data_IF_085068749816
#
_entry.id   IF_085068749816
#
_cell.length_a   1.000
_cell.length_b   1.000
_cell.length_c   1.000
_cell.angle_alpha   90.00
_cell.angle_beta   90.00
_cell.angle_gamma   90.00
#
_symmetry.space_group_name_H-M   'P 1'
#
loop_
_entity.id
_entity.type
_entity.pdbx_description
1 polymer ?
#
# COMPACT_ATOMS: atom_id res chain seq x y z
N UNK A 1 -27.59 -4.51 -13.38
CA UNK A 1 -28.13 -5.91 -12.61
C UNK A 1 -27.43 -7.58 -13.22
N UNK A 2 -26.82 -8.34 -12.14
CA UNK A 2 -25.97 -9.47 -12.66
C UNK A 2 -26.41 -10.45 -12.57
N UNK A 3 -27.05 -11.47 -13.07
CA UNK A 3 -27.50 -12.48 -13.21
C UNK A 3 -26.65 -14.37 -13.00
N UNK A 4 -26.14 -14.86 -11.85
CA UNK A 4 -25.77 -16.23 -11.87
C UNK A 4 -26.91 -17.32 -11.76
N UNK A 5 -26.90 -18.07 -12.77
CA UNK A 5 -27.53 -19.39 -12.78
C UNK A 5 -26.75 -20.80 -11.99
N UNK A 6 -27.23 -21.10 -10.87
CA UNK A 6 -26.51 -22.54 -10.77
C UNK A 6 -27.65 -23.64 -10.80
N UNK A 7 -27.42 -24.57 -11.37
CA UNK A 7 -27.97 -25.84 -12.16
C UNK A 7 -27.46 -27.07 -11.53
N UNK A 8 -27.91 -28.20 -10.84
CA UNK A 8 -27.50 -29.34 -10.32
C UNK A 8 -28.79 -30.65 -10.86
N UNK A 9 -27.78 -31.76 -11.36
CA UNK A 9 -28.85 -33.19 -11.51
C UNK A 9 -28.48 -34.17 -9.94
N UNK A 10 -28.02 -33.48 -8.88
CA UNK A 10 -27.77 -34.55 -8.23
C UNK A 10 -28.47 -34.58 -6.70
N UNK A 11 -29.41 -33.47 -6.70
CA UNK A 11 -30.11 -34.00 -5.97
C UNK A 11 -29.71 -32.83 -4.20
N UNK A 12 -28.38 -32.52 -4.91
CA UNK A 12 -27.98 -31.50 -4.17
C UNK A 12 -28.83 -29.77 -3.66
N UNK A 13 -28.93 -29.78 -2.18
CA UNK A 13 -29.49 -28.63 -2.05
C UNK A 13 -28.35 -27.13 -2.27
N UNK A 14 -29.49 -26.67 -3.72
CA UNK A 14 -28.67 -25.72 -3.94
C UNK A 14 -29.09 -24.07 -3.53
N UNK A 15 -29.80 -24.03 -2.71
CA UNK A 15 -30.43 -22.96 -1.94
C UNK A 15 -29.33 -22.76 -0.65
N UNK A 16 -28.85 -23.79 0.03
CA UNK A 16 -27.95 -23.72 0.55
C UNK A 16 -26.79 -23.22 -0.19
N UNK A 17 -26.38 -23.93 -1.33
CA UNK A 17 -25.17 -23.94 -1.78
C UNK A 17 -25.23 -22.50 -2.43
N UNK A 18 -25.84 -21.62 -2.86
CA UNK A 18 -26.38 -20.12 -3.47
C UNK A 18 -25.77 -19.22 -1.88
N UNK A 19 -27.07 -19.74 -0.62
CA UNK A 19 -26.68 -18.63 0.42
C UNK A 19 -25.27 -18.77 0.82
N UNK A 20 -24.60 -20.06 0.61
CA UNK A 20 -22.96 -19.98 1.38
C UNK A 20 -22.15 -19.11 0.26
N UNK A 21 -22.64 -19.40 -1.03
CA UNK A 21 -21.83 -18.30 -1.90
C UNK A 21 -21.54 -16.60 -1.10
N UNK A 22 -23.09 -16.56 -1.52
CA UNK A 22 -23.25 -15.05 -1.20
C UNK A 22 -22.39 -14.32 0.33
N UNK A 23 -22.70 -15.41 1.41
CA UNK A 23 -21.95 -15.22 2.37
C UNK A 23 -20.51 -15.12 2.43
N UNK A 24 -19.97 -16.11 1.63
CA UNK A 24 -18.51 -16.35 1.29
C UNK A 24 -17.77 -14.85 0.71
N UNK A 25 -18.62 -14.15 -0.14
CA UNK A 25 -18.32 -13.13 -0.87
C UNK A 25 -18.84 -11.52 0.52
N UNK A 26 -19.38 -12.00 1.24
CA UNK A 26 -19.66 -10.63 2.66
C UNK A 26 -20.90 -9.79 1.43
N UNK A 27 -21.23 -10.54 0.54
CA UNK A 27 -22.42 -9.45 0.21
C UNK A 27 -23.41 -9.32 0.65
N UNK A 28 -24.11 -7.80 1.18
CA UNK A 28 -25.07 -7.76 1.69
C UNK A 28 -26.43 -7.93 1.19
N UNK A 29 -27.50 -8.99 2.19
CA UNK A 29 -28.22 -9.90 1.85
C UNK A 29 -29.28 -8.95 0.83
N UNK A 30 -29.31 -7.56 1.35
CA UNK A 30 -30.45 -7.16 0.81
C UNK A 30 -30.07 -6.25 -0.29
N UNK A 31 -29.37 -6.87 -1.21
CA UNK A 31 -28.64 -6.36 -2.16
C UNK A 31 -28.63 -7.70 -3.21
N UNK A 32 -28.85 -8.84 -2.73
CA UNK A 32 -28.52 -9.94 -3.54
C UNK A 32 -30.41 -10.74 -3.41
N UNK A 33 -30.47 -11.21 -4.46
CA UNK A 33 -31.63 -12.23 -4.41
C UNK A 33 -31.25 -13.24 -5.10
N UNK A 34 -32.02 -14.45 -4.25
CA UNK A 34 -31.99 -15.94 -4.69
C UNK A 34 -33.27 -16.67 -4.90
N UNK A 35 -33.69 -16.73 -6.29
CA UNK A 35 -34.70 -17.63 -6.48
C UNK A 35 -34.99 -19.06 -7.00
N UNK A 36 -35.32 -19.88 -6.65
CA UNK A 36 -35.27 -21.23 -7.42
C UNK A 36 -36.84 -21.16 -8.00
N UNK A 37 -35.47 -22.32 -8.89
CA UNK A 37 -36.75 -22.29 -10.02
C UNK A 37 -37.33 -23.65 -10.37
N UNK A 38 -37.93 -24.75 -9.62
CA UNK A 38 -38.36 -25.96 -9.51
C UNK A 38 -39.25 -26.20 -10.63
N UNK A 39 -38.42 -26.53 -12.00
CA UNK A 39 -39.43 -27.16 -13.01
C UNK A 39 -40.04 -28.76 -12.63
N UNK A 40 -41.11 -28.91 -12.58
CA UNK A 40 -42.07 -30.54 -12.33
C UNK A 40 -41.59 -31.03 -13.18
N UNK A 41 -41.09 -31.42 -14.03
CA UNK A 41 -40.87 -32.31 -14.92
C UNK A 41 -39.84 -33.17 -14.96
N UNK A 42 -38.82 -33.01 -14.01
CA UNK A 42 -37.76 -34.36 -14.13
C UNK A 42 -36.48 -33.50 -14.25
N UNK A 43 -36.62 -32.34 -14.68
CA UNK A 43 -35.33 -31.62 -15.28
C UNK A 43 -34.20 -31.23 -13.97
N UNK A 44 -33.41 -31.09 -14.06
CA UNK A 44 -32.43 -29.82 -12.92
C UNK A 44 -32.64 -29.30 -12.35
N UNK A 45 -32.71 -29.24 -11.16
CA UNK A 45 -33.28 -27.86 -10.09
C UNK A 45 -31.98 -26.92 -10.42
N UNK A 46 -32.20 -25.53 -10.51
CA UNK A 46 -32.44 -24.57 -11.48
C UNK A 46 -32.41 -23.20 -10.34
N UNK A 47 -30.95 -22.30 -9.61
CA UNK A 47 -31.48 -21.66 -8.94
C UNK A 47 -30.47 -20.36 -9.81
N UNK A 48 -31.29 -19.14 -9.53
CA UNK A 48 -30.83 -17.83 -10.13
C UNK A 48 -31.05 -16.76 -8.45
N UNK A 49 -29.55 -16.22 -8.82
CA UNK A 49 -29.29 -15.60 -8.19
C UNK A 49 -28.74 -14.32 -8.94
N UNK A 50 -29.27 -12.86 -8.42
CA UNK A 50 -29.49 -11.39 -8.92
C UNK A 50 -28.31 -10.72 -8.15
N UNK A 51 -27.81 -10.30 -8.31
CA UNK A 51 -26.18 -9.47 -7.58
C UNK A 51 -26.56 -8.10 -8.14
N UNK A 52 -26.74 -6.86 -7.52
CA UNK A 52 -26.06 -5.96 -7.73
C UNK A 52 -24.97 -5.40 -8.44
N UNK A 53 -24.90 -5.03 -9.38
CA UNK A 53 -23.61 -5.01 -10.89
C UNK A 53 -22.54 -3.66 -9.47
N UNK A 54 -22.84 -2.73 -8.98
CA UNK A 54 -21.95 -2.55 -8.23
C UNK A 54 -21.44 -3.62 -6.90
N UNK A 55 -21.60 -4.22 -6.51
CA UNK A 55 -21.13 -5.00 -5.71
C UNK A 55 -20.15 -6.21 -6.54
N UNK A 56 -20.15 -6.33 -7.59
CA UNK A 56 -18.89 -7.23 -8.33
C UNK A 56 -17.62 -6.22 -9.09
N UNK A 57 -18.58 -4.69 -9.54
CA UNK A 57 -17.12 -3.94 -8.91
C UNK A 57 -16.30 -4.19 -8.15
N UNK A 58 -14.70 -4.16 -8.38
CA UNK A 58 -14.11 -4.15 -7.73
C UNK A 58 -14.10 -2.48 -7.33
N UNK A 59 -13.97 -2.48 -5.62
CA UNK A 59 -13.53 -1.00 -5.25
C UNK A 59 -12.37 -0.06 -6.10
N UNK A 60 -12.57 0.51 -7.06
CA UNK A 60 -11.09 0.98 -7.34
C UNK A 60 -10.20 1.63 -6.10
N UNK A 61 -9.27 1.08 -6.38
CA UNK A 61 -8.13 1.13 -5.41
C UNK A 61 -7.70 2.78 -5.62
N UNK A 62 -7.82 3.61 -3.97
CA UNK A 62 -7.49 5.13 -4.18
C UNK A 62 -6.24 5.55 -4.71
N UNK A 63 -6.43 6.50 -5.78
CA UNK A 63 -5.07 5.76 -6.37
C UNK A 63 -3.80 6.78 -5.35
N UNK A 64 -4.60 7.64 -4.78
CA UNK A 64 -3.71 8.53 -3.98
C UNK A 64 -2.70 7.34 -2.55
N UNK A 65 -3.30 6.32 -2.31
CA UNK A 65 -2.56 5.14 -1.74
C UNK A 65 -2.38 4.22 -1.82
N UNK A 66 -2.38 4.26 -3.41
CA UNK A 66 -1.42 2.94 -4.44
C UNK A 66 0.05 3.32 -3.91
N UNK A 67 0.24 2.15 -3.18
CA UNK A 67 2.18 1.90 -3.91
C UNK A 67 2.44 2.01 -5.32
N UNK A 68 3.93 2.87 -5.12
CA UNK A 68 4.35 3.37 -6.20
C UNK A 68 5.58 2.44 -6.03
N UNK A 69 5.49 1.60 -7.42
CA UNK A 69 6.58 0.65 -7.97
C UNK A 69 7.17 0.75 -8.98
N UNK A 70 7.07 1.21 -10.31
CA UNK A 70 7.90 1.43 -11.48
C UNK A 70 7.84 2.78 -11.80
N UNK A 71 8.44 2.87 -13.08
CA UNK A 71 8.62 3.88 -13.25
C UNK A 71 7.75 4.89 -14.25
N UNK A 72 6.80 3.99 -14.67
CA UNK A 72 5.76 4.80 -15.09
C UNK A 72 4.75 5.15 -14.32
N UNK A 73 4.53 4.53 -13.01
CA UNK A 73 3.94 4.76 -11.48
C UNK A 73 4.22 6.16 -11.20
N UNK A 74 5.65 6.57 -10.82
CA UNK A 74 6.30 7.21 -10.75
C UNK A 74 6.01 8.57 -11.84
N UNK A 75 5.83 8.68 -12.62
CA UNK A 75 5.53 9.61 -13.64
C UNK A 75 3.99 9.88 -13.29
N UNK A 76 3.35 9.07 -13.29
CA UNK A 76 1.70 8.98 -13.07
C UNK A 76 1.32 9.97 -11.63
N UNK A 77 2.01 9.25 -10.62
CA UNK A 77 1.73 9.95 -9.56
C UNK A 77 2.58 11.09 -9.29
N UNK A 78 3.59 11.62 -9.85
CA UNK A 78 3.68 12.80 -10.07
C UNK A 78 3.46 14.01 -10.98
N UNK A 79 2.74 13.46 -12.18
CA UNK A 79 1.37 13.94 -12.98
C UNK A 79 -0.03 14.56 -11.71
N UNK A 80 -0.50 13.33 -10.55
CA UNK A 80 -1.35 13.48 -9.67
C UNK A 80 -0.73 14.86 -8.90
N UNK A 81 -0.10 14.76 -8.10
CA UNK A 81 0.74 15.75 -7.10
C UNK A 81 0.70 17.31 -8.15
N UNK A 82 1.15 17.25 -9.23
CA UNK A 82 1.11 18.61 -9.84
C UNK A 82 -0.12 18.84 -10.21
N UNK A 83 -1.38 18.20 -10.40
CA UNK A 83 -2.36 18.51 -10.33
C UNK A 83 -3.35 18.96 -9.20
N UNK A 84 -2.92 18.23 -8.18
CA UNK A 84 -3.48 18.56 -7.17
C UNK A 84 -2.65 19.90 -5.80
N UNK A 85 -1.58 20.17 -6.16
CA UNK A 85 -1.35 20.90 -5.29
C UNK A 85 -0.22 21.69 -5.82
N UNK A 86 -0.94 23.44 -5.60
CA UNK A 86 -0.63 24.44 -6.69
C UNK A 86 0.93 24.87 -6.13
N UNK A 87 1.67 24.43 -5.16
CA UNK A 87 2.69 24.66 -4.67
C UNK A 87 4.02 24.40 -5.56
N UNK A 88 3.58 23.18 -6.49
CA UNK A 88 4.28 22.70 -7.26
C UNK A 88 4.40 23.30 -8.79
N UNK A 89 3.35 24.58 -8.45
CA UNK A 89 3.42 25.74 -10.19
C UNK A 89 4.97 25.58 -10.29
N UNK A 90 5.64 26.10 -11.27
CA UNK A 90 7.09 26.53 -12.21
C UNK A 90 7.69 25.58 -11.36
N UNK A 91 7.58 24.33 -10.75
CA UNK A 91 8.68 23.36 -10.59
C UNK A 91 8.95 22.51 -11.54
N UNK A 92 10.05 22.18 -12.28
CA UNK A 92 10.54 21.00 -13.22
C UNK A 92 9.65 19.61 -13.37
N UNK A 93 9.63 18.98 -13.67
CA UNK A 93 8.69 17.43 -13.97
C UNK A 93 10.09 16.96 -13.64
N UNK A 94 11.03 16.79 -14.06
CA UNK A 94 12.49 16.08 -13.91
C UNK A 94 12.68 16.08 -12.73
N UNK A 95 12.93 17.26 -12.30
CA UNK A 95 13.63 17.85 -10.61
C UNK A 95 12.43 16.95 -9.60
N UNK A 96 11.15 17.42 -9.86
CA UNK A 96 10.02 16.95 -9.16
C UNK A 96 10.33 15.34 -9.06
N UNK A 97 10.17 14.59 -10.60
CA UNK A 97 10.12 13.06 -10.52
C UNK A 97 11.16 12.62 -9.80
N UNK A 98 12.52 12.89 -9.61
CA UNK A 98 13.22 12.47 -9.10
C UNK A 98 13.75 12.59 -7.61
N UNK A 99 13.51 13.85 -7.41
CA UNK A 99 12.88 13.86 -6.27
C UNK A 99 12.05 12.91 -4.96
N UNK A 100 10.81 12.72 -5.85
CA UNK A 100 9.65 12.10 -5.55
C UNK A 100 9.68 10.68 -5.04
N UNK A 101 10.62 9.82 -6.64
CA UNK A 101 11.15 8.66 -6.67
C UNK A 101 11.79 8.16 -5.23
N UNK A 102 12.38 8.82 -4.51
CA UNK A 102 13.02 8.81 -3.44
C UNK A 102 12.25 8.24 -2.45
N UNK A 103 11.59 9.51 -2.04
CA UNK A 103 9.69 8.55 -0.71
C UNK A 103 9.19 7.75 -1.56
N UNK A 104 9.13 7.27 -2.98
CA UNK A 104 8.37 6.15 -3.12
C UNK A 104 9.27 5.29 -2.93
N UNK A 105 10.26 5.23 -2.99
CA UNK A 105 11.27 3.88 -2.86
C UNK A 105 11.57 4.01 -1.17
N UNK A 106 10.99 4.83 0.20
CA UNK A 106 11.17 4.70 1.13
C UNK A 106 9.36 4.22 1.87
N UNK A 107 8.60 3.99 0.83
CA UNK A 107 7.26 3.29 1.07
C UNK A 107 5.80 4.15 0.96
N UNK A 108 6.42 5.49 0.81
CA UNK A 108 5.53 6.62 0.87
C UNK A 108 4.42 6.58 -0.19
N UNK A 109 3.04 6.67 0.27
CA UNK A 109 2.10 7.07 -0.66
C UNK A 109 1.77 8.28 -1.45
N UNK A 110 1.15 8.48 -2.71
CA UNK A 110 1.20 9.50 -2.72
C UNK A 110 0.36 10.62 -1.72
N UNK A 111 -0.80 10.35 -1.02
CA UNK A 111 -0.93 10.96 -0.04
C UNK A 111 -0.16 11.63 1.27
N UNK A 112 0.89 10.86 1.19
CA UNK A 112 1.77 11.22 2.30
C UNK A 112 2.72 12.47 1.73
N UNK A 113 3.02 12.06 0.16
CA UNK A 113 3.92 13.56 -0.44
C UNK A 113 3.08 14.51 -0.33
N UNK A 114 1.68 14.82 -0.48
CA UNK A 114 1.07 15.86 -0.60
C UNK A 114 0.82 16.56 1.02
N UNK A 115 0.45 15.30 1.77
CA UNK A 115 0.81 16.01 3.01
C UNK A 115 2.04 16.04 3.60
N UNK A 116 3.22 15.96 3.33
CA UNK A 116 4.36 16.31 3.84
C UNK A 116 4.82 17.80 2.62
N UNK A 117 3.94 17.89 1.63
CA UNK A 117 3.96 19.97 0.92
C UNK A 117 3.20 20.08 1.80
N UNK A 118 2.38 20.08 2.22
CA UNK A 118 1.23 20.79 3.23
C UNK A 118 1.28 20.87 4.45
N UNK A 119 2.29 19.97 5.64
CA UNK A 119 2.74 20.16 6.72
C UNK A 119 3.77 19.60 6.77
N UNK A 120 4.42 20.30 8.06
CA UNK A 120 6.02 20.03 8.31
C UNK A 120 5.70 18.69 9.44
N UNK A 121 6.22 17.86 9.63
CA UNK A 121 6.91 16.58 10.71
C UNK A 121 6.46 17.12 12.12
N UNK A 122 6.46 18.40 12.36
CA UNK A 122 5.46 18.59 13.67
C UNK A 122 3.93 18.66 13.70
N UNK A 123 3.84 18.73 12.25
CA UNK A 123 2.20 18.63 12.26
C UNK A 123 1.75 20.27 12.02
N UNK A 124 2.42 21.34 11.92
CA UNK A 124 2.20 22.01 11.28
C UNK A 124 2.03 22.63 9.87
N UNK A 125 0.66 23.24 9.52
CA UNK A 125 1.10 23.77 8.27
C UNK A 125 2.24 24.55 7.26
N UNK A 126 2.36 24.09 6.49
CA UNK A 126 3.27 25.09 5.90
C UNK A 126 2.67 26.79 5.30
N UNK A 127 2.91 27.61 5.43
CA UNK A 127 2.60 28.91 4.44
C UNK A 127 1.94 28.94 3.28
N UNK A 128 1.47 29.28 2.75
CA UNK A 128 0.42 29.16 1.26
C UNK A 128 0.42 30.63 0.46
N UNK A 129 0.62 30.60 -0.06
CA UNK A 129 0.35 31.75 -1.29
C UNK A 129 1.23 32.09 -2.16
N UNK A 130 1.49 33.07 -3.11
CA UNK A 130 2.42 33.47 -4.03
C UNK A 130 3.70 33.99 -3.03
N UNK A 131 4.58 32.91 -3.73
CA UNK A 131 5.98 32.89 -2.98
C UNK A 131 6.31 32.16 -1.97
N UNK A 132 5.44 31.14 -1.80
CA UNK A 132 5.92 29.71 -1.89
C UNK A 132 5.70 28.11 -2.19
N UNK A 133 6.02 28.78 -3.26
CA UNK A 133 5.87 27.83 -4.66
C UNK A 133 7.15 27.73 -5.68
N UNK A 134 7.23 26.56 -6.07
CA UNK A 134 8.31 26.36 -7.11
C UNK A 134 9.34 25.38 -6.24
N UNK A 135 10.43 25.26 -6.87
CA UNK A 135 11.84 23.93 -6.64
C UNK A 135 12.19 24.13 -5.36
N UNK A 136 12.74 25.07 -4.83
CA UNK A 136 13.21 25.98 -3.74
C UNK A 136 12.15 25.60 -2.71
N UNK A 137 11.20 25.58 -2.29
CA UNK A 137 10.09 25.48 -1.93
C UNK A 137 9.85 23.80 -1.29
N UNK A 138 9.65 23.37 -2.56
CA UNK A 138 9.85 21.90 -2.93
C UNK A 138 11.13 21.14 -2.03
N UNK A 139 11.85 21.75 -2.46
CA UNK A 139 13.19 20.99 -1.83
C UNK A 139 13.19 21.61 -0.02
N UNK A 140 12.76 23.02 0.23
CA UNK A 140 12.58 22.97 1.58
C UNK A 140 11.69 22.18 2.51
N UNK A 141 10.54 22.06 1.93
CA UNK A 141 9.81 21.22 2.74
C UNK A 141 10.31 19.92 2.91
N UNK A 142 10.47 18.80 1.66
CA UNK A 142 11.12 17.83 1.68
C UNK A 142 11.65 17.56 2.38
N UNK A 143 13.26 18.36 2.67
CA UNK A 143 14.45 18.48 3.23
C UNK A 143 14.05 17.98 4.80
N UNK A 144 12.65 18.88 5.27
CA UNK A 144 12.28 18.61 6.83
C UNK A 144 12.05 17.07 7.02
N UNK A 145 11.00 16.84 6.04
CA UNK A 145 10.98 14.93 5.99
C UNK A 145 12.34 14.27 6.35
N UNK A 146 13.49 14.84 5.62
CA UNK A 146 14.69 14.25 6.07
C UNK A 146 15.86 13.96 6.85
N UNK A 147 16.24 13.28 7.39
CA UNK A 147 17.24 13.30 9.01
C UNK A 147 18.26 13.78 8.34
N UNK A 148 18.77 14.29 9.33
CA UNK A 148 20.19 15.29 8.88
C UNK A 148 21.12 14.05 8.17
N UNK A 149 21.19 12.70 8.44
CA UNK A 149 22.15 12.28 7.64
C UNK A 149 21.35 11.52 5.99
N UNK A 150 20.22 12.09 5.69
CA UNK A 150 19.28 11.98 4.36
C UNK A 150 18.48 10.79 4.37
N UNK A 151 18.61 9.96 5.70
CA UNK A 151 17.39 9.11 5.23
C UNK A 151 15.97 9.86 5.52
N UNK A 152 14.77 9.24 4.69
CA UNK A 152 13.57 9.66 4.79
C UNK A 152 13.06 8.99 5.78
N UNK A 153 12.40 9.96 7.06
CA UNK A 153 11.47 10.12 7.70
C UNK A 153 10.65 8.59 7.50
N UNK A 154 10.19 8.01 8.34
CA UNK A 154 8.77 7.49 8.30
C UNK A 154 7.43 8.39 7.54
N UNK A 155 6.12 8.30 6.86
CA UNK A 155 5.10 9.23 6.93
C UNK A 155 4.01 9.06 8.23
N UNK A 156 3.23 10.43 8.33
CA UNK A 156 2.25 9.96 9.57
C UNK A 156 1.39 8.70 9.14
N UNK A 157 1.53 8.21 8.17
CA UNK A 157 0.34 6.94 7.86
C UNK A 157 1.08 5.66 8.05
N UNK A 158 2.17 6.09 7.83
CA UNK A 158 3.27 4.75 8.02
C UNK A 158 3.00 4.60 9.80
N UNK A 159 3.55 5.81 10.35
CA UNK A 159 3.73 5.27 11.81
C UNK A 159 2.10 5.16 12.35
N UNK A 160 1.12 5.53 11.63
CA UNK A 160 -0.20 4.96 12.41
C UNK A 160 -0.78 3.83 12.42
N UNK A 161 -0.11 3.19 10.61
CA UNK A 161 0.09 1.61 10.40
C UNK A 161 1.28 0.73 11.30
N UNK A 162 1.98 1.10 11.46
CA UNK A 162 2.91 0.67 12.53
C UNK A 162 2.01 0.53 14.34
N UNK A 163 1.75 1.18 14.87
CA UNK A 163 1.19 2.08 16.03
C UNK A 163 0.06 0.67 15.87
N UNK A 164 -1.36 0.42 14.73
CA UNK A 164 -1.98 -0.18 14.62
C UNK A 164 -1.09 -1.97 14.57
N UNK A 165 -0.41 -2.27 14.15
CA UNK A 165 0.36 -3.30 14.31
C UNK A 165 0.66 -3.69 15.45
N UNK A 166 1.52 -3.19 15.73
CA UNK A 166 1.64 -3.47 17.36
C UNK A 166 0.67 -3.25 18.37
N UNK A 167 -0.61 -2.52 18.37
CA UNK A 167 -1.73 -2.66 19.19
C UNK A 167 -2.46 -4.45 18.93
N UNK A 168 -2.48 -4.20 17.33
CA UNK A 168 -3.20 -6.02 17.18
C UNK A 168 -2.07 -7.08 17.30
N UNK A 169 -1.02 -6.75 17.55
CA UNK A 169 -0.21 -7.95 17.56
C UNK A 169 0.24 -8.93 19.28
N UNK A 170 -0.90 -7.60 20.24
CA UNK A 170 -0.71 -8.31 21.67
C UNK A 170 0.73 -8.25 22.38
N UNK A 171 1.77 -7.84 21.59
CA UNK A 171 3.02 -7.59 22.56
C UNK A 171 2.39 -7.17 23.67
N UNK A 172 3.17 -7.72 24.82
CA UNK A 172 3.03 -7.38 26.24
C UNK A 172 3.80 -6.18 25.93
N UNK A 173 3.33 -4.87 26.72
CA UNK A 173 3.51 -3.46 26.57
C UNK A 173 5.42 -3.61 27.43
N UNK A 174 5.62 -4.69 27.43
CA UNK A 174 7.61 -4.66 28.21
C UNK A 174 8.60 -5.31 27.39
N UNK A 175 8.04 -5.45 26.33
CA UNK A 175 9.22 -6.04 25.54
C UNK A 175 10.21 -4.83 25.28
N UNK A 176 11.20 -4.17 25.51
CA UNK A 176 12.30 -3.64 25.51
C UNK A 176 12.25 -2.40 26.54
N UNK A 177 11.78 -2.42 27.81
CA UNK A 177 11.70 -2.13 29.23
C UNK A 177 13.28 -2.61 30.02
N UNK A 178 13.88 -2.29 30.12
CA UNK A 178 15.02 -2.68 30.59
C UNK A 178 14.60 -3.05 32.56
N UNK A 179 14.73 -4.27 32.49
CA UNK A 179 14.54 -4.64 33.95
C UNK A 179 15.09 -4.08 34.81
N UNK A 180 15.03 -2.95 35.42
CA UNK A 180 16.14 -2.52 36.58
C UNK A 180 16.71 -3.52 37.34
N UNK A 181 18.06 -4.03 37.14
CA UNK A 181 18.70 -5.01 37.72
C UNK A 181 19.71 -4.03 38.27
N UNK A 182 20.02 -3.68 39.91
CA UNK A 182 20.95 -3.10 40.52
C UNK A 182 22.63 -3.16 39.92
N UNK A 183 23.22 -2.14 39.99
CA UNK A 183 24.17 -1.41 39.91
C UNK A 183 25.48 -2.90 39.98
N UNK A 184 26.30 -3.41 38.43
CA UNK A 184 27.33 -3.70 37.95
C UNK A 184 28.06 -2.86 36.95
N UNK A 185 28.65 -1.96 37.29
CA UNK A 185 29.88 -1.35 36.52
C UNK A 185 30.54 -2.57 35.32
N UNK A 186 30.62 -1.51 34.24
CA UNK A 186 31.06 -1.86 33.10
C UNK A 186 30.73 -2.01 32.13
N UNK A 187 30.67 -0.49 31.55
CA UNK A 187 30.45 0.34 30.49
C UNK A 187 31.33 -0.74 28.79
N UNK A 188 30.17 -1.71 28.55
CA UNK A 188 30.76 -2.30 27.13
C UNK A 188 31.20 -1.04 26.12
N UNK A 189 31.71 -1.02 25.84
CA UNK A 189 32.61 -0.11 24.86
C UNK A 189 31.77 0.09 23.34
N UNK A 190 31.61 1.06 23.07
CA UNK A 190 30.92 1.94 22.21
C UNK A 190 30.88 0.67 20.35
N UNK A 191 31.75 0.04 20.35
CA UNK A 191 32.63 -0.70 19.18
C UNK A 191 31.57 -1.82 19.02
N UNK A 192 31.00 -2.29 19.70
CA UNK A 192 30.37 -4.16 20.10
C UNK A 192 28.84 -3.48 19.44
N UNK A 193 28.04 -2.00 20.25
CA UNK A 193 27.13 -1.73 19.36
C UNK A 193 26.86 -1.07 18.30
N UNK A 194 28.58 -0.89 17.54
CA UNK A 194 28.44 -0.53 15.78
C UNK A 194 28.40 -1.64 15.00
N UNK A 195 29.25 -2.80 15.42
CA UNK A 195 29.15 -3.92 15.01
C UNK A 195 28.36 -4.72 14.85
N UNK A 196 27.25 -5.03 15.62
CA UNK A 196 26.13 -5.38 15.69
C UNK A 196 25.26 -4.35 14.57
N UNK A 197 24.74 -3.55 14.46
CA UNK A 197 24.47 -2.49 13.69
C UNK A 197 24.82 -2.76 12.44
N UNK A 198 25.83 -2.94 12.05
CA UNK A 198 26.68 -3.19 10.65
C UNK A 198 26.47 -4.65 10.06
N UNK A 199 26.32 -5.57 10.72
CA UNK A 199 26.18 -6.72 10.67
C UNK A 199 24.48 -6.98 10.26
N UNK A 200 23.49 -6.48 10.91
CA UNK A 200 22.12 -6.46 10.43
C UNK A 200 21.96 -5.31 9.09
N UNK A 201 22.66 -4.46 8.62
CA UNK A 201 22.68 -3.86 7.72
C UNK A 201 23.34 -4.54 6.49
N UNK A 202 24.25 -5.72 7.11
CA UNK A 202 25.35 -6.41 5.69
C UNK A 202 24.00 -7.13 5.33
N UNK A 203 23.61 -7.83 6.60
CA UNK A 203 21.98 -9.34 6.51
C UNK A 203 21.08 -8.61 5.25
N UNK A 204 20.33 -7.24 5.83
CA UNK A 204 19.84 -6.67 4.83
C UNK A 204 19.76 -6.26 3.47
N UNK A 205 21.27 -6.27 3.11
CA UNK A 205 21.68 -5.42 1.95
C UNK A 205 21.74 -7.13 1.21
N UNK A 206 21.87 -7.99 1.73
CA UNK A 206 22.49 -9.29 0.98
C UNK A 206 20.44 -9.96 0.40
N UNK A 207 19.56 -9.75 1.05
CA UNK A 207 18.41 -10.05 0.80
C UNK A 207 17.75 -9.30 -0.48
N UNK A 208 18.00 -7.86 -0.24
CA UNK A 208 17.71 -6.73 -1.52
C UNK A 208 18.03 -6.82 -3.10
N UNK A 209 19.93 -8.08 -2.87
CA UNK A 209 19.85 -8.39 -3.92
C UNK A 209 19.32 -9.45 -4.87
N UNK A 210 19.08 -10.35 -4.03
CA UNK A 210 18.07 -11.77 -4.76
C UNK A 210 16.81 -11.39 -5.09
N UNK A 211 16.22 -10.26 -4.40
CA UNK A 211 14.72 -9.48 -4.55
C UNK A 211 14.74 -9.26 -5.71
N UNK A 212 15.60 -8.44 -6.00
CA UNK A 212 16.51 -7.37 -7.51
C UNK A 212 16.54 -8.37 -8.50
N UNK A 213 17.68 -9.15 -8.28
CA UNK A 213 17.57 -10.11 -9.42
C UNK A 213 16.54 -10.93 -9.88
N UNK A 214 15.05 -11.43 -8.74
CA UNK A 214 14.45 -11.90 -8.70
C UNK A 214 13.63 -11.40 -9.87
N UNK A 215 12.99 -10.11 -9.66
CA UNK A 215 12.56 -9.25 -10.13
C UNK A 215 13.04 -8.84 -11.33
N UNK A 216 14.24 -8.43 -11.93
CA UNK A 216 14.76 -8.29 -13.55
C UNK A 216 14.59 -9.36 -13.79
N UNK A 217 14.33 -11.20 -13.81
CA UNK A 217 14.74 -12.21 -14.41
C UNK A 217 12.69 -12.33 -14.92
N UNK A 218 12.34 -12.02 -13.82
CA UNK A 218 10.13 -12.02 -14.13
C UNK A 218 10.24 -10.76 -15.47
N UNK A 219 10.79 -9.63 -15.34
CA UNK A 219 10.49 -8.60 -16.12
C UNK A 219 10.46 -9.09 -17.63
N UNK A 220 12.18 -9.59 -18.10
CA UNK A 220 12.79 -10.38 -19.16
C UNK A 220 12.15 -11.20 -19.51
N UNK A 221 11.59 -12.51 -18.42
CA UNK A 221 10.53 -13.10 -19.30
C UNK A 221 9.11 -12.25 -19.64
N UNK A 222 8.66 -11.91 -18.92
CA UNK A 222 7.57 -11.22 -19.27
C UNK A 222 7.33 -10.26 -20.95
N UNK A 223 8.80 -10.07 -20.76
CA UNK A 223 8.82 -9.28 -22.17
C UNK A 223 9.22 -9.63 -23.18
N UNK A 224 9.52 -11.37 -23.27
CA UNK A 224 9.78 -12.12 -24.49
C UNK A 224 8.49 -12.80 -24.81
N UNK A 225 8.02 -13.07 -23.95
CA UNK A 225 6.34 -13.87 -24.50
C UNK A 225 5.43 -12.98 -24.71
N UNK A 226 5.12 -12.22 -24.46
CA UNK A 226 4.73 -10.75 -25.50
C UNK A 226 4.75 -10.84 -27.02
N UNK A 227 5.75 -11.21 -26.89
CA UNK A 227 7.19 -11.05 -28.21
C UNK A 227 6.73 -11.94 -29.51
N UNK A 228 6.19 -13.03 -28.93
CA UNK A 228 6.14 -14.49 -29.72
C UNK A 228 4.75 -14.42 -30.54
N UNK A 229 3.73 -13.41 -29.45
CA UNK A 229 2.47 -13.37 -30.23
C UNK A 229 2.22 -12.34 -31.53
N UNK A 230 3.40 -11.87 -31.99
CA UNK A 230 2.84 -11.22 -33.41
C UNK A 230 3.49 -11.51 -34.72
#
# INVERSE_FOLDING_TARGET
MAEFRITSNDGMDLRRLASALVESQGWPRDRVSIWENRRGDGSADTIIVNVDENLLSQPEPDPLSMPVHTRSDVHQACELLRRRDASLRGVDFAALRDEAARFFSAGWSIADLLHALSHRPDGAPWPRGEGYQGIEWLQHRLRNWKTPSGDIRPSVSQETAQMRIVGRAGLPEGIGQPEAQPESEGAAAPEHVRAAADDARRLMRTRTRTTSEALEHQDRTASHITQQER
#
